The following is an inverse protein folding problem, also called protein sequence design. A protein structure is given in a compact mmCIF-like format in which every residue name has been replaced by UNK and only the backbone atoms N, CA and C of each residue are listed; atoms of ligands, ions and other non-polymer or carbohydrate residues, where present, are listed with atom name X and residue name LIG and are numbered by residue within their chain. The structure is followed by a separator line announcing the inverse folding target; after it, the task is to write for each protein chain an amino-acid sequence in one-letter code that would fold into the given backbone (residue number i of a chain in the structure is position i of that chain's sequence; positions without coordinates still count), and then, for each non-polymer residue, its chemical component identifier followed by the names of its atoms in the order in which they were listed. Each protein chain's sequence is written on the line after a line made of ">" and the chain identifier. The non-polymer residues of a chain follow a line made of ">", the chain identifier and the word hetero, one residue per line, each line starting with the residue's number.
data_IF_949077465544
#
_entry.id   IF_949077465544
#
_cell.length_a   1.000
_cell.length_b   1.000
_cell.length_c   1.000
_cell.angle_alpha   90.00
_cell.angle_beta   90.00
_cell.angle_gamma   90.00
#
_symmetry.space_group_name_H-M   'P 1'
#
loop_
_entity.id
_entity.type
_entity.pdbx_description
1 polymer ?
#
# COMPACT_ATOMS: atom_id res chain seq x y z
N UNK A 1 -3.64 -10.32 -6.21
CA UNK A 1 -5.05 -9.36 -7.43
C UNK A 1 -4.69 -9.88 -8.81
N UNK A 2 -6.36 -10.16 -9.38
CA UNK A 2 -6.50 -10.35 -10.86
C UNK A 2 -5.77 -9.36 -12.18
N UNK A 3 -5.45 -9.72 -12.79
CA UNK A 3 -5.03 -9.00 -14.45
C UNK A 3 -6.33 -8.75 -15.10
N UNK A 4 -6.74 -7.53 -15.47
CA UNK A 4 -7.39 -7.39 -16.72
C UNK A 4 -6.56 -6.72 -17.07
N UNK A 5 -7.57 -6.29 -18.73
CA UNK A 5 -7.40 -5.37 -19.50
C UNK A 5 -8.46 -4.48 -19.43
N UNK A 6 -8.61 -3.11 -19.90
CA UNK A 6 -9.46 -1.88 -19.96
C UNK A 6 -9.97 -2.68 -21.17
N UNK A 7 -10.97 -2.78 -21.32
CA UNK A 7 -11.90 -2.30 -22.72
C UNK A 7 -12.60 -1.26 -22.98
N UNK A 8 -12.33 0.06 -22.32
CA UNK A 8 -12.53 1.46 -22.64
C UNK A 8 -11.80 1.79 -21.44
N UNK A 9 -11.90 3.64 -21.28
CA UNK A 9 -11.09 4.15 -20.08
C UNK A 9 -12.17 4.18 -19.15
N UNK A 10 -11.36 3.84 -17.98
CA UNK A 10 -11.68 3.32 -16.80
C UNK A 10 -12.10 4.87 -15.80
N UNK A 11 -12.91 5.00 -15.67
CA UNK A 11 -13.55 6.24 -14.68
C UNK A 11 -12.50 6.08 -13.06
N UNK A 12 -12.41 4.55 -12.43
CA UNK A 12 -11.24 4.84 -11.41
C UNK A 12 -9.94 4.84 -11.91
N UNK A 13 -8.79 5.50 -10.74
CA UNK A 13 -7.54 5.78 -11.41
C UNK A 13 -6.69 4.92 -10.45
N UNK A 14 -5.53 4.82 -10.32
CA UNK A 14 -4.71 4.04 -9.85
C UNK A 14 -4.37 4.14 -8.30
N UNK A 15 -5.02 3.38 -7.54
CA UNK A 15 -5.41 3.84 -5.72
C UNK A 15 -3.85 4.16 -5.13
N UNK A 16 -2.67 4.25 -6.06
CA UNK A 16 -1.42 4.59 -5.25
C UNK A 16 -0.59 5.84 -6.15
N UNK A 17 -0.99 6.07 -7.47
CA UNK A 17 -0.10 6.84 -8.05
C UNK A 17 -1.63 7.60 -8.23
N UNK A 18 -2.69 7.69 -7.98
CA UNK A 18 -3.25 8.18 -9.32
C UNK A 18 -3.51 8.26 -10.76
N UNK A 19 -2.79 7.26 -11.33
CA UNK A 19 -2.97 6.77 -13.02
C UNK A 19 -4.07 6.48 -13.39
N UNK A 20 -4.86 7.65 -14.73
CA UNK A 20 -6.18 6.89 -15.37
C UNK A 20 -5.61 5.53 -16.17
N UNK A 21 -6.62 5.08 -16.30
CA UNK A 21 -6.05 3.75 -17.40
C UNK A 21 -7.35 4.40 -18.93
N UNK A 22 -6.44 3.97 -19.70
CA UNK A 22 -7.20 4.20 -20.92
C UNK A 22 -7.43 2.77 -21.80
N UNK A 23 -8.35 2.96 -23.00
CA UNK A 23 -8.54 1.26 -24.00
C UNK A 23 -7.15 0.74 -24.03
N UNK A 24 -7.16 -0.80 -23.64
CA UNK A 24 -5.69 -1.68 -23.57
C UNK A 24 -4.78 -1.76 -22.43
N UNK A 25 -5.72 -0.48 -22.09
CA UNK A 25 -4.88 -0.08 -20.72
C UNK A 25 -4.25 -2.05 -19.28
N UNK A 26 -3.26 -2.38 -19.36
CA UNK A 26 -3.49 -3.42 -18.02
C UNK A 26 -3.49 -2.81 -16.78
N UNK A 27 -4.26 -3.25 -15.94
CA UNK A 27 -4.81 -3.32 -14.34
C UNK A 27 -4.88 -4.30 -13.50
N UNK A 28 -4.74 -4.65 -12.55
CA UNK A 28 -4.78 -4.80 -11.12
C UNK A 28 -6.12 -4.90 -11.11
N UNK A 29 -6.94 -5.74 -10.35
CA UNK A 29 -8.07 -5.52 -9.44
C UNK A 29 -8.31 -6.57 -8.13
N UNK A 30 -8.65 -5.73 -7.57
CA UNK A 30 -8.75 -6.78 -6.16
C UNK A 30 -10.24 -5.96 -5.28
N UNK A 31 -10.95 -7.13 -5.08
CA UNK A 31 -12.50 -7.01 -4.52
C UNK A 31 -12.17 -7.98 -3.41
N UNK A 32 -12.67 -7.40 -2.85
CA UNK A 32 -12.57 -8.54 -1.29
C UNK A 32 -14.24 -8.00 -0.72
N UNK A 33 -14.76 -9.05 -0.22
CA UNK A 33 -16.73 -8.81 0.33
C UNK A 33 -16.27 -9.60 1.64
N UNK A 34 -16.48 -9.02 2.60
CA UNK A 34 -16.85 -9.07 4.02
C UNK A 34 -17.92 -8.99 4.49
N UNK A 35 -18.23 -9.89 6.17
CA UNK A 35 -19.52 -9.54 6.63
C UNK A 35 -18.82 -9.22 8.03
N UNK A 36 -19.47 -7.99 8.39
CA UNK A 36 -19.33 -7.52 9.10
C UNK A 36 -20.10 -8.06 10.38
N UNK A 37 -19.53 -8.52 11.34
CA UNK A 37 -20.06 -8.89 12.41
C UNK A 37 -20.30 -7.99 13.31
N UNK A 38 -20.18 -6.77 13.46
CA UNK A 38 -20.32 -5.88 14.29
C UNK A 38 -21.47 -4.74 13.99
N UNK A 39 -21.51 -4.77 12.68
CA UNK A 39 -22.77 -3.99 12.14
C UNK A 39 -23.63 -5.32 11.69
N UNK A 40 -23.42 -6.25 11.47
CA UNK A 40 -24.43 -7.54 10.84
C UNK A 40 -24.77 -7.26 9.17
N UNK A 41 -23.66 -6.49 8.48
CA UNK A 41 -24.03 -6.12 7.58
C UNK A 41 -22.65 -6.94 6.36
N UNK A 42 -23.40 -6.95 4.72
CA UNK A 42 -22.14 -7.53 4.23
C UNK A 42 -21.42 -6.16 3.24
N UNK A 43 -20.21 -6.18 3.79
CA UNK A 43 -19.21 -4.96 3.25
C UNK A 43 -18.38 -4.95 2.25
N UNK A 44 -18.60 -4.86 1.29
CA UNK A 44 -17.36 -4.61 -0.22
C UNK A 44 -16.74 -4.09 -0.73
N UNK A 45 -15.34 -3.77 -0.62
CA UNK A 45 -14.66 -2.90 -1.21
C UNK A 45 -13.75 -3.57 -2.79
N UNK A 46 -13.68 -2.05 -3.34
CA UNK A 46 -12.49 -2.82 -4.52
C UNK A 46 -11.77 -1.76 -4.90
N UNK A 47 -10.62 -2.27 -5.04
CA UNK A 47 -9.49 -1.29 -5.54
C UNK A 47 -8.99 -1.47 -6.43
N UNK A 48 -8.18 -0.57 -7.39
CA UNK A 48 -7.20 -1.23 -8.89
C UNK A 48 -6.02 -0.42 -8.51
N UNK A 49 -4.82 -1.16 -9.26
CA UNK A 49 -3.79 -0.88 -9.50
C UNK A 49 -3.14 -0.74 -10.52
N UNK A 50 -1.93 -0.15 -11.35
CA UNK A 50 -1.82 -0.29 -12.18
C UNK A 50 -0.22 -1.14 -12.17
N UNK A 51 0.28 -1.63 -13.20
CA UNK A 51 1.22 -2.79 -13.33
C UNK A 51 2.50 -2.49 -12.48
N UNK A 52 3.04 -1.09 -12.79
CA UNK A 52 4.20 -0.47 -11.93
C UNK A 52 3.79 -0.03 -10.15
N UNK A 53 2.50 0.39 -9.72
CA UNK A 53 2.22 -0.17 -8.54
C UNK A 53 2.14 -1.73 -7.73
N UNK A 54 1.60 -2.38 -8.88
CA UNK A 54 1.37 -3.58 -8.14
C UNK A 54 2.90 -4.12 -8.09
N UNK A 55 3.72 -4.16 -8.96
CA UNK A 55 5.15 -4.77 -9.31
C UNK A 55 5.91 -4.21 -7.90
N UNK A 56 5.53 -2.45 -7.80
CA UNK A 56 6.82 -2.35 -6.21
C UNK A 56 6.15 -3.15 -5.27
N UNK A 57 4.86 -3.43 -4.91
CA UNK A 57 4.14 -3.85 -3.91
C UNK A 57 4.59 -5.33 -3.61
N UNK A 58 4.42 -6.15 -5.05
CA UNK A 58 4.95 -7.50 -4.84
C UNK A 58 6.35 -7.74 -4.12
N UNK A 59 6.97 -6.91 -4.99
CA UNK A 59 8.63 -7.24 -4.52
C UNK A 59 8.97 -6.63 -3.74
N UNK A 60 8.23 -5.35 -2.71
CA UNK A 60 8.61 -5.09 -1.39
C UNK A 60 8.34 -6.70 -0.48
N UNK A 61 7.23 -7.17 -0.69
CA UNK A 61 6.66 -7.51 0.07
C UNK A 61 6.96 -9.04 0.36
N UNK A 62 7.75 -9.77 -1.30
CA UNK A 62 8.62 -10.51 -1.67
C UNK A 62 10.07 -10.36 -0.65
N UNK A 63 10.59 -9.31 -0.39
CA UNK A 63 11.62 -9.03 0.20
C UNK A 63 11.47 -8.63 1.57
N UNK A 64 10.15 -8.48 2.03
CA UNK A 64 9.74 -8.05 3.43
C UNK A 64 9.72 -9.64 4.16
N UNK A 65 9.01 -10.79 3.47
CA UNK A 65 9.20 -12.09 3.74
C UNK A 65 10.07 -12.66 3.94
N UNK A 66 11.20 -12.60 2.96
CA UNK A 66 12.66 -13.14 2.35
C UNK A 66 13.55 -12.61 3.45
N UNK A 67 12.99 -11.42 4.05
CA UNK A 67 14.38 -11.47 5.30
C UNK A 67 13.51 -11.12 6.94
N UNK A 68 12.42 -11.28 6.94
CA UNK A 68 11.55 -10.97 8.20
C UNK A 68 12.53 -12.20 8.95
N UNK A 69 12.81 -13.59 8.18
CA UNK A 69 12.98 -14.46 9.35
C UNK A 69 14.86 -14.22 9.53
N UNK A 70 15.46 -13.18 8.94
CA UNK A 70 16.82 -12.97 9.22
C UNK A 70 17.13 -11.66 10.29
N UNK A 71 15.83 -11.01 10.33
CA UNK A 71 16.15 -9.46 11.12
C UNK A 71 15.43 -9.84 12.96
N UNK A 72 16.52 -9.94 13.67
CA UNK A 72 16.43 -9.70 15.56
C UNK A 72 15.68 -7.84 15.60
N UNK A 73 15.76 -7.31 14.53
CA UNK A 73 15.31 -5.93 15.42
C UNK A 73 13.88 -5.91 15.03
N UNK A 74 12.81 -5.14 15.96
CA UNK A 74 11.48 -5.17 15.47
C UNK A 74 11.09 -4.63 14.46
N UNK A 75 10.02 -4.98 13.71
CA UNK A 75 10.08 -4.17 12.12
C UNK A 75 8.97 -2.54 12.31
N UNK A 76 9.13 -1.44 11.53
CA UNK A 76 8.81 -0.31 11.66
C UNK A 76 9.50 0.78 10.68
N UNK A 77 8.61 2.14 11.02
CA UNK A 77 8.93 3.04 10.13
C UNK A 77 9.19 4.73 10.49
N UNK A 78 10.38 5.47 9.89
CA UNK A 78 10.73 6.59 10.06
C UNK A 78 9.64 7.69 10.60
N UNK A 79 9.61 8.38 11.83
CA UNK A 79 8.63 9.35 11.57
C UNK A 79 8.86 10.94 11.96
N UNK A 80 7.97 11.95 11.57
CA UNK A 80 8.42 12.99 11.53
C UNK A 80 7.61 13.83 12.68
N UNK A 81 7.71 14.35 13.78
CA UNK A 81 6.68 15.41 14.34
C UNK A 81 7.16 16.36 14.10
N UNK A 82 7.14 17.88 15.03
CA UNK A 82 6.81 19.58 14.72
C UNK A 82 7.80 19.94 16.00
N UNK A 83 7.95 20.73 15.46
CA UNK A 83 9.31 21.86 16.45
C UNK A 83 8.39 22.21 17.54
N UNK A 84 8.37 22.21 19.01
CA UNK A 84 7.61 22.63 19.91
C UNK A 84 7.37 24.22 19.73
N UNK A 85 6.51 24.28 19.44
CA UNK A 85 5.95 26.60 19.22
C UNK A 85 5.93 26.81 17.46
N UNK A 86 6.30 26.00 16.69
CA UNK A 86 6.24 26.60 15.22
C UNK A 86 5.77 25.18 14.21
N UNK A 87 4.76 25.75 12.95
CA UNK A 87 4.54 25.15 12.60
C UNK A 87 5.38 23.88 11.23
N UNK A 88 6.56 23.69 12.02
CA UNK A 88 7.79 23.43 11.00
C UNK A 88 7.69 21.77 11.25
N UNK A 89 7.76 20.78 10.55
CA UNK A 89 7.69 19.22 11.16
C UNK A 89 9.60 19.05 11.41
N UNK A 90 9.45 18.66 12.54
CA UNK A 90 11.17 18.25 12.57
C UNK A 90 10.90 16.37 12.86
N UNK A 91 12.23 16.06 12.36
CA UNK A 91 12.31 14.47 12.30
C UNK A 91 12.51 14.08 14.10
N UNK A 92 11.71 12.65 14.39
CA UNK A 92 11.68 12.68 15.47
C UNK A 92 12.55 11.31 16.03
N UNK A 93 12.30 10.14 14.92
CA UNK A 93 13.30 8.87 15.62
C UNK A 93 12.84 8.20 13.78
N UNK A 94 14.20 7.84 13.81
CA UNK A 94 13.88 6.07 12.23
C UNK A 94 13.45 5.15 13.48
N UNK A 95 12.58 3.91 12.33
CA UNK A 95 12.51 2.77 12.79
C UNK A 95 12.34 2.28 11.23
N UNK A 96 13.24 0.78 11.69
CA UNK A 96 13.15 -0.18 10.47
C UNK A 96 12.46 -0.80 9.45
N UNK A 97 12.30 -0.40 8.49
CA UNK A 97 10.74 -0.83 7.05
C UNK A 97 11.17 -2.41 7.40
N UNK A 98 12.29 -3.23 7.68
CA UNK A 98 12.43 -4.56 7.69
C UNK A 98 12.50 -5.44 9.20
N UNK A 99 12.69 -4.32 9.67
CA UNK A 99 13.30 -4.50 11.32
C UNK A 99 13.61 -3.68 11.86
N UNK A 100 12.57 -2.43 12.00
CA UNK A 100 11.69 -1.24 12.89
C UNK A 100 12.68 -1.15 14.09
N UNK A 101 14.05 -1.13 13.96
CA UNK A 101 14.79 -0.72 15.13
C UNK A 101 14.67 1.16 14.91
N UNK A 102 13.67 1.94 15.88
CA UNK A 102 14.52 3.57 16.00
C UNK A 102 16.13 2.34 16.26
N UNK A 103 16.77 2.53 15.32
CA UNK A 103 18.09 2.50 15.32
C UNK A 103 19.09 3.39 15.91
#
# INVERSE_FOLDING_TARGET
>A
MKRRVASRRLKRKCQTCGREFKKGDVYYKHREVIFDFDFAEIIAFEFIQCPKCKYKHDSHNDRFERFKSRCHHPITHEVWSYIPGEAVMQPDHDECLICGKWV
#
